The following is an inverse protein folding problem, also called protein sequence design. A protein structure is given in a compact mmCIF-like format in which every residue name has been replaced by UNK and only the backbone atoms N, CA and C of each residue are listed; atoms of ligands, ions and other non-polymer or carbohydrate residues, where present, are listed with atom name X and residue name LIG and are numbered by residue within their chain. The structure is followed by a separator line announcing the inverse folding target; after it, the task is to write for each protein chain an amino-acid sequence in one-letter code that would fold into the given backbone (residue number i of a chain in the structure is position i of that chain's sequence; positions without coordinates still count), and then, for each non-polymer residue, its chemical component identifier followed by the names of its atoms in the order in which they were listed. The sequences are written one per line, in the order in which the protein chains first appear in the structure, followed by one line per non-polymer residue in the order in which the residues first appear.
data_IF_952971229589
#
_entry.id   IF_952971229589
#
_cell.length_a   1.000
_cell.length_b   1.000
_cell.length_c   1.000
_cell.angle_alpha   90.00
_cell.angle_beta   90.00
_cell.angle_gamma   90.00
#
_symmetry.space_group_name_H-M   'P 1'
#
loop_
_entity.id
_entity.type
_entity.pdbx_description
1 polymer ?
#
# COMPACT_ATOMS: atom_id res chain seq x y z
N UNK A 1 -17.45 -43.70 -2.80
CA UNK A 1 -18.20 -42.27 -2.32
C UNK A 1 -17.03 -40.98 -2.18
N UNK A 2 -17.11 -40.33 -3.64
CA UNK A 2 -16.58 -38.54 -3.40
C UNK A 2 -17.02 -38.03 -4.86
N UNK A 3 -17.99 -38.29 -5.05
CA UNK A 3 -18.26 -37.33 -6.75
C UNK A 3 -17.94 -36.05 -7.20
N UNK A 4 -16.93 -35.87 -6.97
CA UNK A 4 -15.87 -34.59 -7.90
C UNK A 4 -15.78 -35.00 -9.05
N UNK A 5 -16.53 -34.21 -9.90
CA UNK A 5 -16.78 -34.42 -11.20
C UNK A 5 -15.42 -33.27 -12.05
N UNK A 6 -14.43 -33.84 -13.09
CA UNK A 6 -13.62 -32.86 -13.32
C UNK A 6 -13.84 -31.33 -13.99
N UNK A 7 -15.43 -31.71 -14.46
CA UNK A 7 -15.87 -30.64 -15.03
C UNK A 7 -16.09 -29.00 -13.43
N UNK A 8 -16.45 -29.49 -12.02
CA UNK A 8 -16.38 -29.01 -10.91
C UNK A 8 -15.53 -28.03 -10.59
N UNK A 9 -13.94 -28.61 -11.03
CA UNK A 9 -12.89 -28.55 -11.02
C UNK A 9 -12.43 -27.23 -11.51
N UNK A 10 -12.70 -27.42 -12.73
CA UNK A 10 -12.15 -26.45 -13.68
C UNK A 10 -13.05 -24.88 -13.35
N UNK A 11 -14.51 -25.69 -13.05
CA UNK A 11 -15.44 -24.17 -12.75
C UNK A 11 -14.89 -23.44 -11.15
N UNK A 12 -14.72 -23.88 -10.72
CA UNK A 12 -13.93 -24.08 -9.17
C UNK A 12 -12.81 -22.50 -9.21
N UNK A 13 -11.60 -23.46 -10.20
CA UNK A 13 -10.32 -22.80 -10.66
C UNK A 13 -10.59 -21.51 -11.04
N UNK A 14 -11.38 -21.56 -12.23
CA UNK A 14 -12.12 -20.19 -12.72
C UNK A 14 -12.50 -18.88 -11.40
N UNK A 15 -13.14 -19.52 -11.06
CA UNK A 15 -14.08 -18.98 -10.31
C UNK A 15 -12.80 -17.91 -9.38
N UNK A 16 -11.86 -18.90 -8.68
CA UNK A 16 -10.52 -18.22 -8.23
C UNK A 16 -9.98 -16.90 -8.48
N UNK A 17 -9.76 -17.53 -9.77
CA UNK A 17 -8.51 -16.33 -10.60
C UNK A 17 -9.25 -15.30 -10.88
N UNK A 18 -10.75 -15.23 -10.80
CA UNK A 18 -11.44 -14.33 -10.86
C UNK A 18 -11.44 -13.03 -9.50
N UNK A 19 -11.80 -13.67 -8.84
CA UNK A 19 -11.50 -13.12 -7.31
C UNK A 19 -10.02 -12.58 -6.83
N UNK A 20 -8.77 -13.38 -7.35
CA UNK A 20 -7.68 -12.96 -7.04
C UNK A 20 -7.73 -11.56 -7.58
N UNK A 21 -8.12 -11.80 -9.40
CA UNK A 21 -7.76 -10.40 -10.16
C UNK A 21 -8.54 -9.52 -9.50
N UNK A 22 -9.30 -9.41 -9.09
CA UNK A 22 -10.34 -8.49 -8.59
C UNK A 22 -9.78 -7.81 -7.31
N UNK A 23 -9.27 -8.57 -6.26
CA UNK A 23 -8.60 -8.44 -5.24
C UNK A 23 -7.76 -7.38 -5.38
N UNK A 24 -6.54 -7.73 -6.17
CA UNK A 24 -5.50 -7.47 -6.59
C UNK A 24 -5.85 -5.70 -7.07
N UNK A 25 -6.46 -5.71 -8.06
CA UNK A 25 -7.14 -4.39 -8.56
C UNK A 25 -7.78 -3.47 -7.37
N UNK A 26 -8.50 -4.00 -6.32
CA UNK A 26 -9.55 -3.54 -5.66
C UNK A 26 -8.17 -2.78 -4.48
N UNK A 27 -7.32 -3.79 -4.08
CA UNK A 27 -6.32 -3.36 -3.13
C UNK A 27 -5.46 -2.21 -3.42
N UNK A 28 -5.04 -2.80 -5.34
CA UNK A 28 -4.19 -1.18 -5.84
C UNK A 28 -4.39 -0.10 -5.50
N UNK A 29 -5.77 0.59 -5.93
CA UNK A 29 -6.08 1.11 -5.92
C UNK A 29 -7.03 1.61 -4.24
N UNK A 30 -7.04 0.76 -3.33
CA UNK A 30 -6.88 1.23 -2.01
C UNK A 30 -5.39 2.34 -1.64
N UNK A 31 -4.46 1.73 -1.82
CA UNK A 31 -3.08 1.95 -1.66
C UNK A 31 -2.91 3.51 -2.28
N UNK A 32 -3.71 2.97 -3.51
CA UNK A 32 -2.87 5.27 -4.17
C UNK A 32 -4.26 5.83 -4.17
N UNK A 33 -5.22 5.42 -3.72
CA UNK A 33 -6.20 6.59 -3.00
C UNK A 33 -5.84 7.17 -1.65
N UNK A 34 -5.13 5.75 -0.44
CA UNK A 34 -4.89 6.53 0.62
C UNK A 34 -3.72 7.28 0.25
N UNK A 35 -2.76 7.09 -0.48
CA UNK A 35 -1.58 7.99 -0.56
C UNK A 35 -1.45 9.69 -1.30
N UNK A 36 -2.74 9.54 -2.20
CA UNK A 36 -2.91 10.75 -3.18
C UNK A 36 -3.57 11.22 -2.17
N UNK A 37 -4.82 10.90 -0.82
CA UNK A 37 -5.17 11.51 0.08
C UNK A 37 -4.53 12.29 1.10
N UNK A 38 -3.14 11.45 1.79
CA UNK A 38 -2.34 11.73 2.36
C UNK A 38 -1.57 13.07 1.76
N UNK A 39 -1.08 12.80 0.51
CA UNK A 39 -0.25 13.51 -0.48
C UNK A 39 -0.78 15.36 -0.06
N UNK A 40 -2.20 15.36 -0.59
CA UNK A 40 -3.63 16.33 -0.74
C UNK A 40 -3.66 17.26 1.20
N UNK A 41 -3.48 16.09 1.60
CA UNK A 41 -3.65 16.47 2.69
C UNK A 41 -2.38 17.39 3.51
N UNK A 42 -1.22 17.24 3.06
CA UNK A 42 -0.08 17.49 3.97
C UNK A 42 0.53 19.01 2.98
N UNK A 43 0.16 18.95 2.06
CA UNK A 43 0.09 19.57 1.16
C UNK A 43 -0.64 21.15 1.74
N UNK A 44 -1.85 21.02 1.54
CA UNK A 44 -2.99 21.90 2.34
C UNK A 44 -2.33 22.59 3.46
N UNK A 45 -1.99 21.60 4.70
CA UNK A 45 -1.63 21.82 6.04
C UNK A 45 -0.13 22.67 6.27
N UNK A 46 0.49 22.41 5.00
CA UNK A 46 1.88 22.97 5.02
C UNK A 46 1.67 24.64 4.40
N UNK A 47 0.32 24.99 3.47
CA UNK A 47 -0.01 26.55 3.03
C UNK A 47 -0.30 26.76 4.15
N UNK A 48 -1.28 26.22 5.17
CA UNK A 48 -2.19 27.04 6.49
C UNK A 48 -0.74 27.13 7.29
N UNK A 49 0.35 26.82 7.06
CA UNK A 49 1.19 26.67 8.46
C UNK A 49 2.70 27.48 8.07
N UNK A 50 2.79 27.54 6.98
CA UNK A 50 3.99 28.16 6.50
C UNK A 50 4.58 29.29 6.19
N UNK A 51 3.41 30.05 6.79
CA UNK A 51 3.11 31.33 7.29
C UNK A 51 3.35 32.05 8.84
N UNK A 52 3.32 31.19 9.82
CA UNK A 52 4.27 31.56 11.34
C UNK A 52 5.13 30.69 11.72
N UNK A 53 5.09 29.43 11.07
CA UNK A 53 6.68 28.98 11.57
C UNK A 53 7.27 28.20 10.20
N UNK A 54 8.05 28.47 9.53
CA UNK A 54 8.62 27.92 8.26
C UNK A 54 9.23 26.05 8.66
N UNK A 55 10.26 26.57 9.51
CA UNK A 55 11.23 24.81 10.50
C UNK A 55 10.36 24.16 11.01
N UNK A 56 9.75 24.04 11.63
CA UNK A 56 8.53 22.94 11.94
C UNK A 56 7.38 22.52 10.66
N UNK A 57 7.20 23.77 10.43
CA UNK A 57 5.98 23.28 8.65
C UNK A 57 7.03 22.73 7.40
N UNK A 58 8.06 22.72 7.18
CA UNK A 58 9.03 21.98 6.24
C UNK A 58 9.06 20.33 6.87
N UNK A 59 9.67 20.17 8.36
CA UNK A 59 9.79 19.47 8.56
C UNK A 59 8.45 18.32 8.51
N UNK A 60 7.83 18.86 8.90
CA UNK A 60 6.20 17.85 9.16
C UNK A 60 5.95 17.89 8.06
N UNK A 61 5.99 18.95 6.75
CA UNK A 61 5.97 18.41 5.30
C UNK A 61 6.63 17.59 5.14
N UNK A 62 8.19 17.26 5.07
CA UNK A 62 9.21 16.37 4.70
C UNK A 62 8.76 15.23 5.15
N UNK A 63 8.33 15.01 6.21
CA UNK A 63 7.84 13.51 7.55
C UNK A 63 6.98 12.65 6.41
N UNK A 64 5.91 13.57 6.12
CA UNK A 64 4.31 13.11 5.59
C UNK A 64 4.50 12.78 4.03
N UNK A 65 5.33 13.18 3.50
CA UNK A 65 6.43 13.35 1.97
C UNK A 65 7.19 11.81 2.29
N UNK A 66 7.84 11.74 2.97
CA UNK A 66 8.15 10.38 3.32
C UNK A 66 7.61 9.06 3.80
N UNK A 67 6.22 9.21 4.65
CA UNK A 67 5.48 8.57 4.18
C UNK A 67 4.52 8.03 3.40
N UNK A 68 4.14 8.88 2.50
CA UNK A 68 3.66 8.92 1.20
C UNK A 68 4.33 7.88 0.08
N UNK A 69 5.97 8.04 0.48
CA UNK A 69 6.70 7.62 -1.14
C UNK A 69 6.99 6.20 -0.03
N UNK A 70 7.21 5.95 0.82
CA UNK A 70 6.95 4.48 1.86
C UNK A 70 5.93 3.79 1.17
N UNK A 71 4.84 4.37 1.28
CA UNK A 71 3.38 3.69 0.57
C UNK A 71 3.57 3.48 -0.15
N UNK A 72 4.12 4.24 -1.31
CA UNK A 72 4.11 4.49 -2.89
C UNK A 72 5.19 2.85 -3.20
N UNK A 73 5.81 2.87 -2.11
CA UNK A 73 7.35 1.71 -2.30
C UNK A 73 6.31 0.43 -1.80
N UNK A 74 5.93 0.73 -0.85
CA UNK A 74 4.59 -0.79 -0.15
C UNK A 74 3.84 -1.06 -1.48
N UNK A 75 3.16 -0.31 -2.17
CA UNK A 75 1.90 -0.33 -2.92
C UNK A 75 3.42 -1.07 -3.73
N UNK A 76 4.42 -0.85 -4.99
CA UNK A 76 4.95 -1.95 -5.82
C UNK A 76 5.69 -2.93 -5.22
N UNK A 77 5.49 -2.97 -4.18
CA UNK A 77 6.11 -4.24 -3.52
C UNK A 77 5.36 -5.37 -3.50
N UNK A 78 3.92 -4.59 -3.11
CA UNK A 78 2.79 -5.42 -3.22
C UNK A 78 2.11 -5.70 -4.13
N UNK A 79 2.13 -4.83 -5.50
CA UNK A 79 1.93 -5.50 -6.74
C UNK A 79 3.11 -6.23 -7.44
N UNK A 80 4.15 -6.59 -6.71
CA UNK A 80 4.99 -7.35 -7.48
C UNK A 80 5.03 -9.00 -6.55
N UNK A 81 4.50 -8.44 -5.85
CA UNK A 81 3.93 -9.98 -4.67
C UNK A 81 2.89 -10.71 -5.42
N UNK A 82 2.05 -9.90 -5.76
CA UNK A 82 0.35 -10.16 -6.54
C UNK A 82 0.90 -10.62 -7.89
N UNK A 83 1.63 -10.26 -8.67
CA UNK A 83 1.97 -10.47 -9.88
C UNK A 83 3.01 -11.95 -9.80
N UNK A 84 3.93 -12.00 -8.68
CA UNK A 84 4.46 -13.29 -9.37
C UNK A 84 3.59 -14.43 -7.63
N UNK A 85 3.14 -15.16 -8.44
CA UNK A 85 2.71 -16.31 -7.78
C UNK A 85 3.70 -17.06 -6.55
N UNK A 86 5.06 -16.45 -6.47
CA UNK A 86 6.27 -16.49 -5.10
C UNK A 86 6.45 -15.63 -4.68
N UNK A 87 5.79 -15.73 -3.38
CA UNK A 87 5.85 -14.94 -2.48
C UNK A 87 7.35 -14.88 -1.46
N UNK A 88 7.59 -13.50 -2.11
CA UNK A 88 8.94 -12.72 -1.37
C UNK A 88 8.61 -11.94 -0.43
N UNK A 89 8.38 -12.19 0.79
CA UNK A 89 8.08 -11.70 2.31
C UNK A 89 9.09 -10.90 2.35
N UNK A 90 10.36 -10.90 1.99
CA UNK A 90 11.86 -10.19 2.20
C UNK A 90 11.33 -8.21 2.20
N UNK A 91 10.92 -8.35 1.49
CA UNK A 91 11.37 -6.70 0.62
C UNK A 91 9.75 -6.21 1.24
N UNK A 92 8.97 -7.11 1.20
CA UNK A 92 7.73 -5.96 1.60
C UNK A 92 7.81 -5.89 3.43
N UNK A 93 8.57 -6.78 4.26
CA UNK A 93 9.22 -6.74 5.70
C UNK A 93 9.95 -5.33 6.48
N UNK A 94 11.16 -5.46 5.19
CA UNK A 94 12.18 -4.43 5.07
C UNK A 94 10.93 -3.12 5.35
N UNK A 95 10.47 -2.68 4.07
CA UNK A 95 9.77 -1.30 4.08
C UNK A 95 8.21 -1.64 5.67
N UNK A 96 7.38 -2.29 5.94
CA UNK A 96 6.83 -2.25 6.59
C UNK A 96 7.62 -2.39 8.38
N UNK A 97 8.76 -2.66 8.61
CA UNK A 97 9.60 -2.42 9.47
C UNK A 97 10.41 -0.94 9.59
N UNK A 98 10.80 -0.28 8.31
CA UNK A 98 11.09 1.04 8.18
C UNK A 98 9.75 2.28 8.41
N UNK A 99 8.59 2.28 8.02
CA UNK A 99 7.55 2.60 8.21
C UNK A 99 7.18 2.35 9.60
N UNK A 100 6.67 1.51 10.83
CA UNK A 100 6.70 0.78 11.66
C UNK A 100 7.47 1.78 13.21
N UNK A 101 9.05 1.39 12.84
CA UNK A 101 10.20 2.22 13.37
C UNK A 101 10.34 3.79 13.28
N UNK A 102 9.78 4.44 12.02
CA UNK A 102 9.62 5.73 11.80
C UNK A 102 8.34 6.27 12.69
N UNK A 103 6.78 5.73 12.34
CA UNK A 103 5.98 5.85 13.47
C UNK A 103 6.12 5.77 15.01
N UNK A 104 7.11 5.03 15.51
CA UNK A 104 7.11 4.55 17.33
C UNK A 104 8.20 6.09 17.31
N UNK A 105 9.22 6.26 16.43
CA UNK A 105 10.12 7.67 16.64
C UNK A 105 9.69 8.95 16.69
N UNK A 106 8.33 8.86 15.86
CA UNK A 106 7.37 10.35 15.66
C UNK A 106 6.30 10.47 16.88
N UNK A 107 5.73 9.50 17.20
CA UNK A 107 4.63 9.17 17.83
C UNK A 107 5.15 9.32 19.76
#
# INVERSE_FOLDING_TARGET
MLGWTPESIKQWVGWMQFLDRWGYITACLSFLLVGMLVFVYSWVAYVQTVQTDFLPATITLLNDLLFVIILLELFRTVLGFLQSDRIRLQPFLHVGIIASVRRILTA
#
